data_IF_977641795605
#
_entry.id   IF_977641795605
#
_cell.length_a   1.000
_cell.length_b   1.000
_cell.length_c   1.000
_cell.angle_alpha   90.00
_cell.angle_beta   90.00
_cell.angle_gamma   90.00
#
_symmetry.space_group_name_H-M   'P 1'
#
loop_
_entity.id
_entity.type
_entity.pdbx_description
1 polymer ?
#
# COMPACT_ATOMS: atom_id res chain seq x y z
N UNK A 1 -0.14 11.31 -8.41
CA UNK A 1 0.08 12.14 -6.68
C UNK A 1 1.11 11.31 -6.05
N UNK A 2 2.56 11.68 -5.74
CA UNK A 2 3.58 11.05 -5.13
C UNK A 2 3.12 11.04 -4.08
N UNK A 3 2.91 9.63 -3.14
CA UNK A 3 3.11 9.81 -1.61
C UNK A 3 3.83 9.46 -0.86
N UNK A 4 4.93 10.39 -0.44
CA UNK A 4 6.48 10.00 0.37
C UNK A 4 5.83 8.94 1.92
N UNK A 5 5.30 9.03 2.68
CA UNK A 5 4.92 8.06 3.52
C UNK A 5 4.91 6.65 2.68
N UNK A 6 3.99 6.45 1.43
CA UNK A 6 4.20 4.81 1.62
C UNK A 6 5.67 4.55 1.32
N UNK A 7 6.56 5.48 0.62
CA UNK A 7 7.98 5.10 0.77
C UNK A 7 8.91 4.70 2.31
N UNK A 8 8.28 5.91 2.80
CA UNK A 8 9.11 5.62 4.12
C UNK A 8 8.64 4.40 4.86
N UNK A 9 7.37 4.19 5.08
CA UNK A 9 6.50 3.27 5.79
C UNK A 9 7.16 1.92 5.35
N UNK A 10 6.64 1.59 3.82
CA UNK A 10 7.08 0.61 3.32
C UNK A 10 9.07 -0.28 3.64
N UNK A 11 9.80 0.71 3.61
CA UNK A 11 11.11 1.18 3.71
C UNK A 11 11.00 0.71 5.03
N UNK A 12 10.40 1.12 6.23
CA UNK A 12 10.68 0.54 7.66
C UNK A 12 10.15 -1.08 7.96
N UNK A 13 8.90 -1.08 7.39
CA UNK A 13 8.41 -2.31 7.05
C UNK A 13 9.43 -3.45 7.07
N UNK A 14 10.50 -3.41 6.25
CA UNK A 14 11.40 -3.95 5.59
C UNK A 14 12.71 -4.22 6.13
N UNK A 15 12.39 -2.98 6.79
CA UNK A 15 13.77 -2.82 8.28
C UNK A 15 14.99 -2.62 7.23
N UNK A 16 15.05 -1.75 6.43
CA UNK A 16 15.89 -1.43 5.58
C UNK A 16 16.72 0.54 5.89
N UNK A 17 17.56 0.63 6.12
CA UNK A 17 18.13 1.88 6.16
C UNK A 17 18.04 2.83 5.40
N UNK A 18 17.69 4.49 4.83
CA UNK A 18 17.97 4.92 4.41
C UNK A 18 19.40 5.31 2.96
N UNK A 19 20.31 4.81 3.91
CA UNK A 19 21.45 4.62 3.06
C UNK A 19 21.94 3.31 2.22
N UNK A 20 20.72 2.51 2.57
CA UNK A 20 20.94 0.88 2.10
C UNK A 20 20.01 1.60 0.71
N UNK A 21 19.09 2.19 0.89
CA UNK A 21 18.23 2.39 -0.74
C UNK A 21 19.45 2.95 -1.46
N UNK A 22 19.78 4.41 -0.88
CA UNK A 22 20.35 5.44 -1.82
C UNK A 22 21.39 4.21 -2.41
N UNK A 23 21.92 3.58 -1.64
CA UNK A 23 23.30 2.90 -2.48
C UNK A 23 22.67 2.12 -3.38
N UNK A 24 21.58 1.36 -2.88
CA UNK A 24 21.43 0.84 -4.64
C UNK A 24 20.61 1.41 -5.68
N UNK A 25 20.53 2.81 -5.35
CA UNK A 25 19.83 3.46 -6.35
C UNK A 25 21.29 3.68 -7.14
N UNK A 26 22.16 4.41 -6.38
CA UNK A 26 22.93 4.80 -7.15
C UNK A 26 22.86 6.88 -6.88
N UNK A 27 22.26 7.05 -5.66
CA UNK A 27 22.41 8.35 -5.39
C UNK A 27 22.64 8.95 -4.47
N UNK A 28 23.23 10.02 -3.84
CA UNK A 28 23.44 10.46 -2.35
C UNK A 28 22.30 10.07 -1.44
N UNK A 29 22.63 9.73 -0.06
CA UNK A 29 21.56 9.93 0.70
C UNK A 29 20.76 10.83 0.95
N UNK A 30 21.26 11.96 1.04
CA UNK A 30 20.65 13.50 0.89
C UNK A 30 19.49 13.48 0.02
N UNK A 31 19.41 12.58 -1.17
CA UNK A 31 18.59 12.95 -2.40
C UNK A 31 17.57 12.09 -1.98
N UNK A 32 18.07 10.92 -1.14
CA UNK A 32 16.76 9.82 -0.75
C UNK A 32 16.23 10.32 0.07
N UNK A 33 16.77 11.16 0.65
CA UNK A 33 15.83 12.06 2.22
C UNK A 33 15.25 12.49 1.50
N UNK A 34 14.93 13.70 0.40
CA UNK A 34 14.26 14.58 0.03
C UNK A 34 13.00 13.86 -0.45
N UNK A 35 13.30 12.69 -1.11
CA UNK A 35 12.23 11.77 -1.08
C UNK A 35 11.30 11.54 -0.18
N UNK A 36 11.63 10.83 1.42
CA UNK A 36 10.67 10.61 1.78
C UNK A 36 10.41 11.62 2.70
N UNK A 37 11.04 12.83 2.72
CA UNK A 37 10.40 14.01 3.57
C UNK A 37 9.30 15.00 2.34
N UNK A 38 9.31 14.39 0.94
CA UNK A 38 8.67 14.86 -0.09
C UNK A 38 8.47 16.03 -0.62
N UNK A 39 10.06 16.90 -0.01
CA UNK A 39 10.27 17.83 -0.93
C UNK A 39 10.64 17.54 -2.36
N UNK A 40 11.20 16.26 -2.69
CA UNK A 40 11.16 16.03 -3.97
C UNK A 40 10.81 15.18 -4.33
N UNK A 41 10.72 14.44 -5.57
CA UNK A 41 10.25 12.87 -6.00
C UNK A 41 11.16 12.37 -6.86
N UNK A 42 11.32 10.83 -6.80
CA UNK A 42 11.66 10.30 -7.47
C UNK A 42 11.49 10.42 -9.48
N UNK A 43 12.39 10.26 -10.27
CA UNK A 43 12.15 9.91 -11.30
C UNK A 43 10.99 8.68 -11.87
N UNK A 44 10.79 8.66 -12.70
CA UNK A 44 10.18 7.37 -12.48
C UNK A 44 10.51 6.12 -12.88
N UNK A 45 11.90 6.45 -13.56
CA UNK A 45 12.78 5.15 -13.33
C UNK A 45 13.30 4.57 -12.04
N UNK A 46 13.47 5.34 -11.41
CA UNK A 46 13.85 5.61 -9.69
C UNK A 46 13.00 4.72 -9.34
N UNK A 47 11.59 5.46 -9.64
CA UNK A 47 9.81 4.47 -9.26
C UNK A 47 10.19 3.30 -9.21
N UNK A 48 10.39 3.15 -10.56
CA UNK A 48 10.20 1.21 -10.85
C UNK A 48 11.35 0.55 -10.06
N UNK A 49 12.66 1.18 -9.94
CA UNK A 49 13.44 0.94 -9.06
C UNK A 49 12.94 0.33 -7.79
N UNK A 50 12.43 1.81 -7.15
CA UNK A 50 11.99 1.20 -5.94
C UNK A 50 11.17 0.20 -5.90
N UNK A 51 10.12 0.32 -6.65
CA UNK A 51 8.40 -0.73 -6.67
C UNK A 51 9.42 -2.16 -6.54
N UNK A 52 10.37 -2.39 -7.20
CA UNK A 52 11.38 -3.58 -7.47
C UNK A 52 12.08 -4.07 -6.21
N UNK A 53 12.94 -3.21 -5.23
CA UNK A 53 13.39 -3.25 -4.60
C UNK A 53 13.05 -3.21 -2.84
N UNK A 54 11.46 -2.68 -3.23
CA UNK A 54 10.74 -2.83 -2.15
C UNK A 54 9.48 -3.90 -1.96
N UNK A 55 9.72 -4.16 -3.09
CA UNK A 55 8.26 -5.50 -3.48
C UNK A 55 6.98 -5.00 -3.58
N UNK A 56 6.65 -3.84 -4.05
CA UNK A 56 5.30 -3.59 -4.11
C UNK A 56 5.11 -3.30 -5.42
N UNK A 57 3.48 -3.27 -5.66
CA UNK A 57 3.15 -3.00 -7.15
C UNK A 57 3.20 -1.79 -8.05
N UNK A 58 3.34 -1.51 -9.09
CA UNK A 58 3.40 -0.41 -10.10
C UNK A 58 2.35 0.30 -9.36
N UNK A 59 2.84 1.76 -9.60
CA UNK A 59 2.30 2.93 -8.99
C UNK A 59 1.81 2.99 -7.43
N UNK A 60 2.30 2.11 -6.51
CA UNK A 60 2.13 1.96 -5.01
C UNK A 60 2.62 3.50 -4.26
N UNK A 61 3.50 3.94 -4.99
CA UNK A 61 4.02 5.68 -4.38
C UNK A 61 2.86 6.16 -4.76
N UNK A 62 2.54 6.23 -6.09
CA UNK A 62 1.80 7.27 -6.65
C UNK A 62 0.77 7.50 -6.86
N UNK A 63 -0.27 6.35 -7.84
CA UNK A 63 -1.48 6.05 -7.54
C UNK A 63 -1.94 4.54 -7.80
N UNK A 64 -2.00 4.13 -6.88
CA UNK A 64 -2.75 3.15 -6.35
C UNK A 64 -4.30 2.36 -6.51
N UNK A 65 -4.83 2.71 -7.46
CA UNK A 65 -6.54 2.25 -7.51
C UNK A 65 -6.89 0.75 -7.40
N UNK A 66 -7.61 0.36 -6.52
CA UNK A 66 -7.97 -0.82 -6.37
C UNK A 66 -8.50 -1.35 -8.15
N UNK A 67 -9.77 -0.52 -8.47
CA UNK A 67 -10.18 -0.81 -9.84
C UNK A 67 -8.62 -1.26 -10.81
N UNK A 68 -7.69 -0.39 -10.99
CA UNK A 68 -6.40 -0.58 -11.64
C UNK A 68 -5.79 -2.08 -11.79
N UNK A 69 -5.47 -2.54 -10.33
CA UNK A 69 -5.40 -3.41 -9.94
C UNK A 69 -5.89 -4.94 -10.43
N UNK A 70 -7.07 -4.65 -9.54
CA UNK A 70 -8.19 -5.73 -10.06
C UNK A 70 -7.97 -6.32 -11.50
N UNK A 71 -8.36 -5.24 -12.54
CA UNK A 71 -8.00 -5.08 -13.67
C UNK A 71 -7.24 -6.28 -14.15
N UNK A 72 -6.19 -6.14 -13.44
CA UNK A 72 -4.86 -6.82 -13.55
C UNK A 72 -4.76 -8.49 -12.81
N UNK A 73 -6.32 -8.93 -12.45
CA UNK A 73 -5.63 -10.10 -11.94
C UNK A 73 -6.67 -10.87 -13.00
N UNK A 74 -6.31 -12.26 -13.02
CA UNK A 74 -6.55 -13.44 -13.64
C UNK A 74 -8.16 -13.21 -13.37
N UNK A 75 -9.10 -14.17 -14.10
CA UNK A 75 -10.52 -14.12 -13.49
C UNK A 75 -11.28 -14.64 -12.33
N UNK A 76 -10.23 -15.55 -12.33
CA UNK A 76 -9.85 -16.66 -11.06
C UNK A 76 -9.86 -15.77 -9.80
N UNK A 77 -8.17 -15.24 -10.01
CA UNK A 77 -8.34 -14.00 -8.86
C UNK A 77 -9.13 -13.17 -8.47
N UNK A 78 -9.68 -13.00 -9.54
CA UNK A 78 -10.36 -11.30 -9.43
C UNK A 78 -11.67 -12.24 -8.48
N UNK A 79 -12.37 -13.16 -8.93
CA UNK A 79 -13.56 -13.79 -7.76
C UNK A 79 -13.05 -13.93 -6.24
N UNK A 80 -11.36 -14.17 -6.50
CA UNK A 80 -10.84 -14.54 -5.02
C UNK A 80 -11.03 -12.99 -4.33
N UNK A 81 -10.68 -12.03 -4.84
CA UNK A 81 -10.53 -10.89 -4.41
C UNK A 81 -11.89 -10.00 -4.07
N UNK A 82 -12.94 -10.74 -4.67
CA UNK A 82 -14.39 -10.27 -4.93
C UNK A 82 -14.33 -10.51 -3.46
N UNK A 83 -14.82 -12.07 -3.37
CA UNK A 83 -15.16 -12.63 -2.25
C UNK A 83 -14.38 -11.88 -0.97
N UNK A 84 -13.28 -11.90 -0.76
CA UNK A 84 -12.34 -11.25 0.39
C UNK A 84 -13.01 -10.01 0.55
N UNK A 85 -13.18 -9.00 -0.53
CA UNK A 85 -13.34 -7.68 0.37
C UNK A 85 -15.23 -7.78 0.73
N UNK A 86 -15.74 -8.84 0.38
CA UNK A 86 -17.00 -8.97 0.53
C UNK A 86 -17.32 -9.54 2.33
N UNK A 87 -16.23 -10.23 2.23
CA UNK A 87 -16.51 -10.99 3.86
C UNK A 87 -15.81 -9.78 4.69
N UNK A 88 -14.87 -8.76 4.44
CA UNK A 88 -14.22 -7.57 5.15
C UNK A 88 -15.14 -6.61 5.23
N UNK A 89 -16.59 -6.66 4.18
CA UNK A 89 -17.42 -5.77 4.54
C UNK A 89 -18.41 -6.43 6.06
N UNK A 90 -18.21 -7.61 5.19
CA UNK A 90 -19.87 -8.40 6.47
C UNK A 90 -18.93 -8.35 8.06
N UNK A 91 -18.04 -8.63 8.21
CA UNK A 91 -17.23 -8.17 9.67
C UNK A 91 -17.49 -6.75 9.90
N UNK A 92 -17.03 -6.12 8.83
CA UNK A 92 -17.49 -4.83 9.37
C UNK A 92 -18.58 -4.18 9.89
N UNK A 93 -19.40 -4.60 8.88
CA UNK A 93 -20.86 -4.62 9.36
C UNK A 93 -21.52 -5.09 10.89
N UNK A 94 -20.88 -6.42 11.17
CA UNK A 94 -20.85 -6.80 12.33
C UNK A 94 -20.46 -6.52 13.54
N UNK A 95 -19.23 -5.69 13.35
CA UNK A 95 -18.76 -5.07 14.07
C UNK A 95 -19.42 -4.33 14.51
N UNK A 96 -19.75 -3.07 13.65
CA UNK A 96 -20.75 -1.78 13.90
C UNK A 96 -22.36 -2.40 14.60
N UNK A 97 -22.67 -3.24 14.36
CA UNK A 97 -23.90 -4.37 15.14
C UNK A 97 -23.68 -4.04 16.30
N UNK A 98 -22.99 -4.64 16.78
CA UNK A 98 -22.72 -5.05 18.03
C UNK A 98 -21.80 -3.82 19.00
N UNK A 99 -21.58 -2.77 17.95
CA UNK A 99 -21.04 -1.45 18.93
C UNK A 99 -22.75 -0.40 19.21
N UNK A 100 -23.16 -0.95 18.28
CA UNK A 100 -24.79 0.12 18.24
C UNK A 100 -25.74 -0.91 19.71
N UNK A 101 -25.96 -2.04 19.61
CA UNK A 101 -26.08 -3.25 20.24
C UNK A 101 -25.83 -3.88 21.19
N UNK A 102 -25.30 -3.10 22.03
CA UNK A 102 -24.59 -3.59 23.41
C UNK A 102 -24.68 -5.23 23.65
N UNK A 103 -26.01 -4.93 24.09
CA UNK A 103 -26.68 -5.90 25.01
C UNK A 103 -27.29 -6.83 23.83
N UNK A 104 -27.09 -7.35 22.63
CA UNK A 104 -27.12 -7.91 22.14
C UNK A 104 -26.79 -8.44 21.31
N UNK A 105 -26.86 -8.23 20.80
CA UNK A 105 -26.39 -8.50 19.99
C UNK A 105 -26.39 -9.06 18.96
N UNK A 106 -26.64 -9.15 18.17
CA UNK A 106 -27.28 -9.98 17.68
C UNK A 106 -27.39 -9.76 16.97
N UNK A 107 -28.10 -9.65 16.87
CA UNK A 107 -27.91 -9.82 15.43
C UNK A 107 -27.69 -9.37 14.88
N UNK A 108 -27.39 -9.33 14.29
CA UNK A 108 -26.67 -9.76 13.13
C UNK A 108 -27.49 -9.62 12.06
N UNK A 109 -27.25 -9.78 11.29
CA UNK A 109 -27.00 -9.29 10.24
C UNK A 109 -26.95 -9.81 9.09
#
# INVERSE_FOLDING_TARGET
MYYPERLKNRRLELGLKQTELAKELGISKQSYFTWEKGTTQPTKANLAKLEELLQVPHGYFSELEIATLYKQLTDQNQEKALTYVQDLLEQQRNVVTMVQEPRFAYKVY
#
